data_IF_762934951719
#
_entry.id   IF_762934951719
#
_cell.length_a   1.000
_cell.length_b   1.000
_cell.length_c   1.000
_cell.angle_alpha   90.00
_cell.angle_beta   90.00
_cell.angle_gamma   90.00
#
_symmetry.space_group_name_H-M   'P 1'
#
loop_
_entity.id
_entity.type
_entity.pdbx_description
1 polymer ?
#
# COMPACT_ATOMS: atom_id res chain seq x y z
N UNK A 1 3.09 10.25 -9.99
CA UNK A 1 4.53 10.96 -9.95
C UNK A 1 5.26 10.68 -11.31
N UNK A 2 5.91 9.28 -11.24
CA UNK A 2 6.78 8.65 -12.31
C UNK A 2 6.16 9.03 -13.38
N UNK A 3 5.29 8.88 -14.40
CA UNK A 3 4.93 9.86 -15.57
C UNK A 3 4.66 10.93 -15.79
N UNK A 4 4.54 11.83 -14.63
CA UNK A 4 4.51 13.09 -14.64
C UNK A 4 6.11 13.35 -14.86
N UNK A 5 6.81 13.62 -13.95
CA UNK A 5 8.09 13.44 -13.81
C UNK A 5 9.47 13.04 -14.93
N UNK A 6 9.28 12.34 -15.12
CA UNK A 6 9.61 10.69 -16.22
C UNK A 6 8.98 10.89 -17.29
N UNK A 7 7.68 11.50 -17.73
CA UNK A 7 6.86 11.33 -19.13
C UNK A 7 7.95 12.22 -20.20
N UNK A 8 7.76 12.01 -21.57
CA UNK A 8 8.30 12.31 -22.61
C UNK A 8 8.10 14.10 -22.70
N UNK A 9 7.21 14.52 -22.12
CA UNK A 9 6.75 16.08 -21.86
C UNK A 9 7.73 16.41 -20.50
N UNK A 10 8.45 15.79 -20.01
CA UNK A 10 8.80 16.36 -18.58
C UNK A 10 10.11 16.70 -19.14
N UNK A 11 10.68 18.04 -18.45
CA UNK A 11 11.99 18.69 -18.55
C UNK A 11 12.99 17.96 -18.57
N UNK A 12 12.84 16.91 -17.60
CA UNK A 12 13.89 16.21 -17.55
C UNK A 12 13.99 15.04 -18.24
N UNK A 13 12.89 14.55 -19.15
CA UNK A 13 13.70 13.75 -20.07
C UNK A 13 14.65 13.77 -20.97
N UNK A 14 15.28 12.37 -21.25
CA UNK A 14 16.61 12.49 -21.91
C UNK A 14 17.79 13.34 -21.24
N UNK A 15 17.34 13.83 -19.96
CA UNK A 15 18.32 14.69 -19.18
C UNK A 15 19.29 13.91 -18.16
N UNK A 16 18.67 12.97 -18.27
CA UNK A 16 18.91 11.78 -16.83
C UNK A 16 20.22 11.31 -17.31
N UNK A 17 21.21 11.17 -16.41
CA UNK A 17 22.38 10.25 -16.14
C UNK A 17 22.01 9.05 -15.25
N UNK A 18 21.51 8.84 -14.75
CA UNK A 18 21.23 7.83 -13.44
C UNK A 18 19.51 7.88 -13.32
N UNK A 19 18.85 6.69 -13.01
CA UNK A 19 17.35 6.67 -11.70
C UNK A 19 17.59 5.39 -11.13
N UNK A 20 17.83 5.90 -10.27
CA UNK A 20 17.60 4.70 -9.07
C UNK A 20 15.90 4.93 -8.26
N UNK A 21 14.74 3.79 -8.23
CA UNK A 21 14.44 3.63 -7.22
C UNK A 21 14.62 2.60 -5.45
N UNK A 22 13.73 3.34 -4.74
CA UNK A 22 14.38 3.11 -3.64
C UNK A 22 12.70 3.10 -3.23
N UNK A 23 12.47 1.49 -3.01
CA UNK A 23 11.37 0.85 -2.13
C UNK A 23 11.24 1.09 -0.86
N UNK A 24 10.67 0.70 -0.13
CA UNK A 24 10.36 0.88 1.52
C UNK A 24 11.42 -0.19 2.20
N UNK A 25 11.43 -0.26 3.29
CA UNK A 25 12.37 -1.11 4.09
C UNK A 25 12.12 -2.95 3.95
N UNK A 26 12.33 -4.23 4.12
CA UNK A 26 11.85 -4.86 4.23
C UNK A 26 11.94 -5.08 5.45
N UNK A 27 11.51 -6.42 5.88
CA UNK A 27 11.15 -7.37 7.48
C UNK A 27 12.69 -7.03 8.28
N UNK A 28 13.96 -6.71 8.05
CA UNK A 28 14.99 -7.05 8.24
C UNK A 28 15.52 -5.77 8.09
N UNK A 29 15.38 -4.41 7.48
CA UNK A 29 16.27 -3.16 7.50
C UNK A 29 15.06 -2.13 8.70
N UNK A 30 13.36 -2.95 8.32
CA UNK A 30 12.65 -2.81 9.51
C UNK A 30 13.06 -2.44 10.85
N UNK A 31 13.38 -3.84 11.31
CA UNK A 31 13.79 -4.10 12.82
C UNK A 31 14.79 -3.43 12.94
N UNK A 32 15.72 -2.59 12.31
CA UNK A 32 16.53 -2.22 13.08
C UNK A 32 16.06 -0.42 13.30
N UNK A 33 15.22 -0.11 12.71
CA UNK A 33 14.47 1.48 13.80
C UNK A 33 13.71 0.76 14.66
N UNK A 34 13.62 -0.33 15.60
CA UNK A 34 12.86 -0.74 16.35
C UNK A 34 13.69 -1.30 17.55
N UNK A 35 14.82 -0.64 17.69
CA UNK A 35 15.63 -1.07 18.85
C UNK A 35 15.07 -1.09 20.15
N UNK A 36 15.19 -2.11 21.38
CA UNK A 36 14.54 -2.49 22.31
C UNK A 36 13.21 -3.37 22.28
N UNK A 37 12.35 -3.68 21.39
CA UNK A 37 11.67 -3.97 20.93
C UNK A 37 11.99 -5.86 20.64
N UNK A 38 11.57 -6.92 20.97
CA UNK A 38 11.65 -8.01 20.58
C UNK A 38 11.01 -8.59 19.35
N UNK A 39 11.79 -9.48 18.49
CA UNK A 39 11.32 -10.13 17.60
C UNK A 39 9.82 -10.56 16.72
N UNK A 40 9.10 -11.25 18.06
CA UNK A 40 7.96 -11.36 17.70
C UNK A 40 7.17 -9.53 17.35
N UNK A 41 7.61 -8.57 18.16
CA UNK A 41 7.43 -7.16 18.09
C UNK A 41 7.89 -6.74 16.17
N UNK A 42 8.91 -7.07 16.07
CA UNK A 42 9.21 -6.32 14.67
C UNK A 42 8.19 -6.74 13.95
N UNK A 43 7.92 -8.12 13.87
CA UNK A 43 6.78 -8.75 12.78
C UNK A 43 5.95 -8.26 12.74
N UNK A 44 5.09 -7.99 14.27
CA UNK A 44 4.24 -7.27 14.25
C UNK A 44 3.95 -5.77 13.83
N UNK A 45 5.10 -5.12 14.25
CA UNK A 45 5.16 -3.82 13.51
C UNK A 45 4.88 -3.90 11.98
N UNK A 46 5.88 -4.37 11.60
CA UNK A 46 6.44 -4.96 10.03
C UNK A 46 4.72 -5.27 9.27
N UNK A 47 4.12 -5.85 9.99
CA UNK A 47 2.29 -6.02 9.06
C UNK A 47 1.91 -4.71 9.90
N UNK A 48 1.84 -3.95 10.27
CA UNK A 48 0.80 -2.98 10.66
C UNK A 48 1.22 -1.76 9.98
N UNK A 49 2.61 -1.67 9.81
CA UNK A 49 3.36 -0.24 9.47
C UNK A 49 3.99 -0.45 8.32
N UNK A 50 4.60 -1.47 8.04
CA UNK A 50 5.19 -1.59 6.95
C UNK A 50 6.51 -1.43 7.20
N UNK A 51 7.38 -0.79 5.90
CA UNK A 51 8.41 -1.21 5.15
C UNK A 51 8.98 0.58 5.38
N UNK A 52 8.17 1.68 5.23
CA UNK A 52 8.10 3.23 5.10
C UNK A 52 9.05 3.63 6.56
N UNK A 53 10.16 4.64 6.46
CA UNK A 53 10.86 4.72 7.20
C UNK A 53 10.16 5.94 8.23
N UNK A 54 9.56 6.73 7.43
CA UNK A 54 8.60 7.71 7.90
C UNK A 54 7.77 7.33 9.15
N UNK A 55 6.74 6.35 8.71
CA UNK A 55 5.96 5.54 9.73
C UNK A 55 6.84 4.87 10.92
N UNK A 56 8.12 4.16 10.45
CA UNK A 56 8.74 3.66 11.67
C UNK A 56 9.21 4.79 12.67
N UNK A 57 9.59 5.82 12.17
CA UNK A 57 10.05 6.62 12.81
C UNK A 57 8.89 7.30 14.21
N UNK A 58 7.56 7.07 13.82
CA UNK A 58 7.00 7.58 14.82
C UNK A 58 6.12 6.38 15.85
N UNK A 59 7.12 5.61 15.90
CA UNK A 59 6.87 4.71 17.09
C UNK A 59 7.92 4.92 17.82
N UNK A 60 7.51 4.91 19.31
CA UNK A 60 7.70 5.63 20.47
C UNK A 60 8.67 4.47 20.91
N UNK A 61 9.31 4.00 21.28
CA UNK A 61 10.05 3.06 21.77
C UNK A 61 10.12 2.73 23.54
N UNK A 62 9.50 3.59 23.94
CA UNK A 62 8.79 3.51 25.13
C UNK A 62 7.75 2.80 25.66
N UNK A 63 6.51 2.80 24.49
CA UNK A 63 5.48 1.96 24.52
C UNK A 63 5.40 0.78 24.18
N UNK A 64 4.41 0.36 24.69
CA UNK A 64 4.63 -1.68 23.57
C UNK A 64 3.92 -1.63 22.78
N UNK A 65 4.05 -2.91 21.94
CA UNK A 65 3.36 -2.74 20.69
C UNK A 65 2.27 -2.12 20.73
N UNK A 66 0.84 -2.65 21.13
CA UNK A 66 -0.48 -2.29 21.44
C UNK A 66 -0.75 -1.13 21.67
N UNK A 67 0.02 -0.32 22.80
CA UNK A 67 -0.30 1.47 22.84
C UNK A 67 0.13 2.38 22.00
N UNK A 68 1.48 1.95 21.21
CA UNK A 68 1.95 2.39 19.51
C UNK A 68 0.88 2.39 18.62
N UNK A 69 -0.12 1.48 18.27
CA UNK A 69 -0.66 0.66 17.44
C UNK A 69 -1.94 1.85 17.71
N UNK A 70 -2.85 1.74 18.99
CA UNK A 70 -3.59 2.95 19.28
C UNK A 70 -3.14 4.06 19.12
N UNK A 71 -2.12 4.29 19.41
CA UNK A 71 -1.70 6.18 19.44
C UNK A 71 -1.45 6.21 17.88
N UNK A 72 -1.10 5.52 16.96
CA UNK A 72 -0.65 5.72 15.55
C UNK A 72 -2.29 5.54 14.69
N UNK A 73 -3.32 4.76 15.14
CA UNK A 73 -4.30 4.29 13.78
C UNK A 73 -5.61 4.23 15.01
N UNK A 74 -5.61 4.40 15.98
CA UNK A 74 -6.73 4.73 16.48
C UNK A 74 -7.20 5.60 17.46
N UNK A 75 -6.74 6.53 17.37
CA UNK A 75 -6.27 8.32 18.24
C UNK A 75 -6.75 9.40 16.82
N UNK A 76 -7.70 9.96 16.82
CA UNK A 76 -8.01 10.91 15.72
C UNK A 76 -6.75 12.33 15.42
N UNK A 77 -5.79 12.24 16.32
CA UNK A 77 -4.48 12.85 16.50
C UNK A 77 -3.75 11.66 15.73
N UNK A 78 -3.96 10.41 15.96
CA UNK A 78 -2.52 9.70 15.67
C UNK A 78 -2.16 9.73 13.99
N UNK A 79 -0.97 9.60 13.73
CA UNK A 79 -0.34 10.13 12.29
C UNK A 79 -0.81 9.36 11.20
N UNK A 80 -1.29 8.08 11.89
CA UNK A 80 -1.40 6.66 10.84
C UNK A 80 -2.97 6.90 10.69
N UNK A 81 -3.92 7.60 11.41
CA UNK A 81 -5.00 7.54 11.40
C UNK A 81 -5.72 8.03 10.04
N UNK A 82 -5.27 9.16 9.50
CA UNK A 82 -5.59 9.19 8.31
C UNK A 82 -5.18 9.70 7.00
N UNK A 83 -4.08 9.02 7.04
CA UNK A 83 -2.71 8.57 6.71
C UNK A 83 -2.49 8.38 4.73
N UNK A 84 -3.42 7.37 5.46
CA UNK A 84 -3.39 6.17 3.89
C UNK A 84 -4.53 7.44 3.05
N UNK A 85 -5.21 7.89 3.21
CA UNK A 85 -6.63 8.02 2.39
C UNK A 85 -6.13 9.77 2.32
N UNK A 86 -5.37 10.36 3.11
CA UNK A 86 -4.75 11.61 2.49
C UNK A 86 -3.82 11.15 1.29
N UNK A 87 -2.89 10.30 1.67
CA UNK A 87 -2.40 10.53 0.08
C UNK A 87 -2.93 10.17 -1.15
N UNK A 88 -3.74 9.19 -1.08
CA UNK A 88 -4.69 8.98 -2.00
C UNK A 88 -5.46 9.83 -2.63
N UNK A 89 -5.76 10.83 -1.70
CA UNK A 89 -6.87 12.49 -2.86
C UNK A 89 -5.21 13.44 -2.93
N UNK A 90 -3.86 12.78 -2.52
CA UNK A 90 -3.06 13.91 -3.08
C UNK A 90 -2.79 13.81 -4.63
N UNK A 91 -2.99 12.23 -4.49
CA UNK A 91 -2.41 11.34 -6.34
C UNK A 91 -3.03 11.08 -7.32
N UNK A 92 -4.37 10.95 -6.38
CA UNK A 92 -5.62 10.32 -7.51
C UNK A 92 -6.49 11.73 -7.67
N UNK A 93 -6.87 11.99 -8.78
CA UNK A 93 -8.07 12.27 -9.29
C UNK A 93 -9.62 12.19 -8.76
N UNK A 94 -10.07 10.81 -8.61
CA UNK A 94 -10.83 9.82 -8.08
C UNK A 94 -10.75 9.01 -6.74
N UNK A 95 -10.65 9.64 -5.82
CA UNK A 95 -10.06 8.81 -4.49
C UNK A 95 -11.26 7.94 -4.41
N UNK A 96 -12.92 8.25 -4.50
CA UNK A 96 -13.75 7.39 -3.97
C UNK A 96 -13.52 6.01 -4.18
N UNK A 97 -13.57 5.97 -5.73
CA UNK A 97 -13.65 4.91 -6.67
C UNK A 97 -12.19 3.67 -6.36
N UNK A 98 -11.27 4.61 -5.91
CA UNK A 98 -9.88 3.92 -5.55
C UNK A 98 -10.13 3.33 -4.16
N UNK A 99 -10.13 4.21 -3.13
CA UNK A 99 -10.76 3.79 -1.80
C UNK A 99 -11.62 2.35 -1.72
N UNK A 100 -12.35 2.41 -2.62
CA UNK A 100 -13.89 1.46 -2.92
C UNK A 100 -13.59 0.20 -3.23
N UNK A 101 -12.20 0.24 -4.45
CA UNK A 101 -11.46 -1.23 -4.63
C UNK A 101 -10.34 -1.27 -4.03
N UNK A 102 -9.88 -0.69 -3.03
CA UNK A 102 -8.60 -1.32 -2.08
C UNK A 102 -9.35 -1.89 -1.05
N UNK A 103 -10.72 -0.91 -0.63
CA UNK A 103 -11.04 -1.72 0.97
C UNK A 103 -12.01 -3.23 0.08
N UNK A 104 -12.18 -3.10 -1.47
CA UNK A 104 -13.01 -4.87 -1.39
C UNK A 104 -11.76 -5.45 -1.64
N UNK A 105 -10.47 -5.51 -2.03
CA UNK A 105 -9.53 -6.31 -1.85
C UNK A 105 -8.79 -6.65 -0.86
N UNK A 106 -8.97 -5.36 0.18
CA UNK A 106 -8.76 -5.87 1.80
C UNK A 106 -9.77 -6.61 2.35
N UNK A 107 -10.95 -6.16 1.72
CA UNK A 107 -11.72 -7.18 2.54
C UNK A 107 -12.34 -8.67 1.55
N UNK A 108 -11.12 -8.95 1.04
CA UNK A 108 -10.90 -10.32 0.66
C UNK A 108 -11.66 -10.59 -1.09
N UNK A 109 -11.60 -9.49 -1.58
CA UNK A 109 -11.93 -9.87 -3.31
C UNK A 109 -10.79 -9.58 -3.76
N UNK A 110 -10.17 -10.79 -4.34
CA UNK A 110 -9.05 -11.08 -5.12
C UNK A 110 -8.98 -11.05 -6.39
N UNK A 111 -9.75 -11.57 -7.51
CA UNK A 111 -10.37 -11.59 -9.03
C UNK A 111 -10.91 -10.10 -9.12
N UNK A 112 -10.77 -9.72 -10.44
CA UNK A 112 -11.36 -8.46 -11.10
C UNK A 112 -12.97 -8.67 -10.93
N UNK A 113 -13.59 -10.13 -10.89
CA UNK A 113 -14.64 -9.89 -11.04
C UNK A 113 -15.78 -9.49 -9.61
N UNK A 114 -14.77 -10.25 -8.50
CA UNK A 114 -15.19 -10.00 -7.17
C UNK A 114 -15.35 -8.82 -6.77
N UNK A 115 -13.95 -7.89 -7.06
CA UNK A 115 -13.78 -6.43 -6.62
C UNK A 115 -14.98 -5.56 -7.83
N UNK A 116 -15.29 -5.90 -8.87
CA UNK A 116 -15.98 -5.38 -9.75
C UNK A 116 -17.82 -4.92 -9.20
N UNK A 117 -17.61 -6.41 -8.70
CA UNK A 117 -19.25 -6.52 -8.04
C UNK A 117 -19.36 -5.89 -7.01
N UNK A 118 -17.92 -6.27 -5.55
CA UNK A 118 -18.17 -5.10 -4.57
C UNK A 118 -18.34 -3.82 -4.38
N UNK A 119 -17.32 -3.40 -6.06
CA UNK A 119 -17.84 -1.90 -6.34
C UNK A 119 -19.10 -1.29 -6.62
N UNK A 120 -19.76 -2.53 -7.49
CA UNK A 120 -20.26 -1.78 -7.96
C UNK A 120 -20.49 -0.86 -9.29
N UNK A 121 -19.21 -1.38 -9.75
CA UNK A 121 -19.09 -0.66 -11.04
C UNK A 121 -18.50 -1.59 -12.33
N UNK A 122 -18.36 -1.23 -13.44
CA UNK A 122 -18.09 -2.33 -15.25
C UNK A 122 -16.56 -2.45 -14.42
N UNK A 123 -16.70 -3.80 -14.79
CA UNK A 123 -14.84 -4.52 -15.03
C UNK A 123 -14.03 -3.71 -15.93
N UNK A 124 -14.58 -3.26 -16.90
CA UNK A 124 -13.84 -2.67 -17.92
C UNK A 124 -12.85 -1.23 -16.79
N UNK A 125 -13.82 -0.50 -16.29
CA UNK A 125 -13.36 0.56 -15.70
C UNK A 125 -12.88 0.21 -14.56
N UNK A 126 -13.04 -0.72 -13.49
CA UNK A 126 -12.15 -1.41 -12.48
C UNK A 126 -11.20 -1.75 -12.76
N UNK A 127 -10.77 -2.45 -14.16
CA UNK A 127 -9.40 -2.65 -14.45
C UNK A 127 -8.33 -1.76 -14.83
N UNK A 128 -9.21 -0.56 -15.31
CA UNK A 128 -8.24 0.65 -15.36
C UNK A 128 -7.38 1.12 -13.92
N UNK A 129 -8.41 1.24 -13.28
CA UNK A 129 -7.93 1.75 -11.58
C UNK A 129 -7.26 0.76 -11.03
N UNK A 130 -7.42 -0.22 -10.92
CA UNK A 130 -6.64 -1.78 -10.54
C UNK A 130 -5.22 -1.40 -11.06
N UNK A 131 -5.34 -1.48 -12.38
CA UNK A 131 -3.83 -1.16 -13.23
C UNK A 131 -2.83 0.19 -12.64
N UNK A 132 -3.43 0.79 -12.24
CA UNK A 132 -3.21 2.14 -11.53
C UNK A 132 -2.94 1.72 -10.37
N UNK A 133 -3.42 1.10 -9.13
CA UNK A 133 -2.86 0.73 -8.57
C UNK A 133 -1.76 0.11 -7.93
N UNK A 134 -1.62 -0.77 -9.41
CA UNK A 134 -0.81 -1.93 -9.53
C UNK A 134 0.70 -0.74 -9.85
N UNK A 135 0.46 -0.05 -10.85
CA UNK A 135 1.45 1.08 -11.52
C UNK A 135 1.80 1.76 -9.80
N UNK A 136 1.09 1.77 -8.85
CA UNK A 136 1.85 2.97 -7.69
C UNK A 136 1.83 1.84 -6.90
N UNK A 137 2.19 0.55 -6.94
CA UNK A 137 2.11 -0.75 -5.62
C UNK A 137 1.25 -0.47 -4.27
N UNK A 138 -0.15 0.03 -4.54
CA UNK A 138 -0.57 0.02 -3.72
C UNK A 138 -1.18 -1.55 -3.94
N UNK A 139 -1.59 -1.79 -5.02
CA UNK A 139 -1.87 -3.37 -5.29
C UNK A 139 -0.61 -4.15 -6.08
N UNK A 140 -0.69 -5.76 -5.36
CA UNK A 140 0.12 -6.48 -6.46
C UNK A 140 -0.27 -7.49 -7.30
N UNK A 141 -0.28 -8.01 -7.94
CA UNK A 141 -1.23 -9.43 -9.23
C UNK A 141 -0.02 -10.47 -8.65
N UNK A 142 -0.69 -11.27 -7.67
CA UNK A 142 0.32 -12.69 -7.64
C UNK A 142 -0.01 -13.40 -8.34
N UNK A 143 0.48 -14.22 -8.90
CA UNK A 143 0.10 -15.75 -9.50
C UNK A 143 0.63 -17.25 -9.41
N UNK A 144 0.05 -17.68 -9.72
CA UNK A 144 0.17 -19.61 -8.76
C UNK A 144 1.94 -19.50 -9.30
N UNK A 145 2.31 -20.46 -8.45
CA UNK A 145 3.74 -21.21 -8.72
C UNK A 145 4.34 -21.55 -10.24
N UNK A 146 4.82 -21.50 -11.25
CA UNK A 146 5.31 -21.67 -12.23
C UNK A 146 4.16 -21.12 -13.85
N UNK A 147 3.21 -20.21 -13.25
CA UNK A 147 2.44 -19.78 -14.05
C UNK A 147 3.25 -18.67 -14.76
N UNK A 148 3.28 -18.14 -16.03
CA UNK A 148 3.67 -17.25 -16.59
C UNK A 148 2.46 -15.60 -16.44
N UNK A 149 3.17 -14.95 -16.17
CA UNK A 149 2.09 -14.09 -15.13
C UNK A 149 1.76 -13.20 -16.58
N UNK A 150 2.02 -13.35 -18.42
CA UNK A 150 2.20 -12.75 -19.09
C UNK A 150 0.65 -12.89 -20.04
N UNK A 151 0.62 -14.81 -19.60
CA UNK A 151 -0.29 -15.30 -20.56
C UNK A 151 -1.26 -15.85 -19.39
N UNK A 152 -1.19 -15.76 -18.00
CA UNK A 152 -1.85 -16.22 -17.24
C UNK A 152 -3.00 -15.83 -17.09
N UNK A 153 -4.10 -15.91 -16.36
CA UNK A 153 -5.59 -15.76 -16.52
C UNK A 153 -5.89 -15.88 -14.80
N UNK A 154 -4.75 -16.47 -13.89
CA UNK A 154 -5.08 -17.35 -12.78
C UNK A 154 -4.56 -15.79 -11.39
N UNK A 155 -4.01 -14.99 -11.89
CA UNK A 155 -3.60 -13.85 -11.44
C UNK A 155 -5.41 -13.79 -9.76
N UNK A 156 -4.41 -13.37 -9.13
CA UNK A 156 -5.36 -12.73 -7.85
C UNK A 156 -4.25 -10.88 -7.41
N UNK A 157 -5.16 -10.21 -7.14
CA UNK A 157 -4.78 -8.81 -6.78
C UNK A 157 -4.94 -8.74 -4.78
N UNK A 158 -3.48 -8.25 -4.17
CA UNK A 158 -3.28 -8.40 -3.03
C UNK A 158 -3.16 -6.90 -2.76
N UNK A 159 -3.70 -6.40 -1.67
CA UNK A 159 -2.39 -5.01 -1.18
C UNK A 159 -1.01 -5.17 -0.38
N UNK A 160 -0.14 -4.64 -1.59
CA UNK A 160 1.29 -4.75 -1.46
C UNK A 160 1.77 -4.17 0.21
N UNK A 161 1.35 -3.33 0.87
CA UNK A 161 1.89 -2.41 1.31
C UNK A 161 1.13 -2.81 3.11
N UNK A 162 1.88 -3.47 3.71
CA UNK A 162 1.17 -4.02 5.09
C UNK A 162 0.27 -2.94 5.80
N UNK A 163 1.29 -1.12 5.82
CA UNK A 163 0.54 -0.03 6.57
C UNK A 163 -1.18 0.20 5.68
N UNK A 164 -1.21 -0.32 4.21
CA UNK A 164 -2.25 0.01 3.63
C UNK A 164 -3.50 -1.09 4.06
N UNK A 165 -3.48 -2.46 4.00
CA UNK A 165 -4.03 -3.91 4.32
C UNK A 165 -4.11 -3.33 5.85
N UNK A 166 -3.32 -3.26 6.68
CA UNK A 166 -3.72 -2.78 8.03
C UNK A 166 -4.79 -1.97 8.17
N UNK A 167 -4.86 -0.72 7.70
CA UNK A 167 -5.54 0.26 7.45
C UNK A 167 -7.07 0.23 7.12
N UNK A 168 -6.81 -0.46 5.65
CA UNK A 168 -8.25 -0.42 5.21
C UNK A 168 -9.04 -2.00 6.00
N UNK A 169 -8.53 -2.45 6.48
CA UNK A 169 -8.75 -4.08 6.89
C UNK A 169 -9.56 -3.79 8.27
N UNK A 170 -8.50 -2.32 9.30
CA UNK A 170 -9.14 -2.35 10.63
C UNK A 170 -9.20 -1.08 11.33
N UNK A 171 -9.28 -0.53 10.53
CA UNK A 171 -9.48 1.51 10.91
C UNK A 171 -10.16 1.70 9.70
N UNK A 172 -10.22 1.76 8.51
CA UNK A 172 -11.21 2.58 7.45
C UNK A 172 -12.45 1.58 7.46
N UNK A 173 -13.61 2.79 8.00
CA UNK A 173 -14.85 2.41 8.44
C UNK A 173 -15.60 1.40 7.12
#
# INVERSE_FOLDING_TARGET
MERGVLGYKSPLFGRRTMQMRIDGFDYVDSSRMLPGYRHEDWVKFYACVGGTPHYLAQVDPRLSFDDNIKNLYFRSSGYLYGEPLMLLQQQLREPALYNSIIGAVAGGASRLNDVALRVGDEKTKVMKYITTLVDLRILTREYPFGEDSAVSRKGVYRIADPCYYFWYRFVFP
#
